data_IF_048030424122
#
_entry.id   IF_048030424122
#
_cell.length_a   1.000
_cell.length_b   1.000
_cell.length_c   1.000
_cell.angle_alpha   90.00
_cell.angle_beta   90.00
_cell.angle_gamma   90.00
#
_symmetry.space_group_name_H-M   'P 1'
#
loop_
_entity.id
_entity.type
_entity.pdbx_description
1 polymer ?
#
# COMPACT_ATOMS: atom_id res chain seq x y z
N UNK A 1 -1.90 56.18 -49.43
CA UNK A 1 -0.94 54.97 -49.09
C UNK A 1 -1.09 54.81 -47.92
N UNK A 2 -1.77 52.97 -47.67
CA UNK A 2 -2.33 52.85 -46.70
C UNK A 2 -2.08 51.43 -46.26
N UNK A 3 -1.16 51.86 -44.63
CA UNK A 3 -0.82 50.82 -43.74
C UNK A 3 -1.50 49.62 -44.00
N UNK A 4 -1.62 48.63 -43.89
CA UNK A 4 -2.44 47.37 -43.14
C UNK A 4 -1.86 46.83 -42.25
N UNK A 5 -1.55 47.16 -40.78
CA UNK A 5 -1.11 46.34 -39.93
C UNK A 5 -1.77 45.21 -39.47
N UNK A 6 -1.03 43.78 -39.75
CA UNK A 6 -1.07 42.67 -39.91
C UNK A 6 -1.54 42.14 -37.87
N UNK A 7 -2.20 42.20 -37.32
CA UNK A 7 -2.25 41.56 -36.22
C UNK A 7 -2.11 39.87 -35.97
N UNK A 8 -1.25 39.43 -35.50
CA UNK A 8 -0.71 38.30 -35.01
C UNK A 8 -1.55 37.89 -33.88
N UNK A 9 -2.59 37.00 -33.70
CA UNK A 9 -3.03 36.41 -32.57
C UNK A 9 -2.17 35.04 -32.65
N UNK A 10 -1.09 35.40 -31.17
CA UNK A 10 -0.51 33.82 -30.79
C UNK A 10 -1.38 33.38 -30.03
N UNK A 11 -1.78 32.26 -30.22
CA UNK A 11 -2.87 31.48 -29.60
C UNK A 11 -1.77 30.67 -28.34
N UNK A 12 -1.71 31.30 -27.48
CA UNK A 12 -0.81 29.93 -26.08
C UNK A 12 -1.86 28.98 -25.64
N UNK A 13 -1.38 27.41 -26.40
CA UNK A 13 -2.14 26.40 -26.02
C UNK A 13 -1.54 26.25 -24.22
N UNK A 14 -2.13 26.46 -23.19
CA UNK A 14 -1.86 25.78 -22.12
C UNK A 14 -1.73 24.56 -21.94
N UNK A 15 -0.46 24.16 -22.27
CA UNK A 15 -1.18 22.32 -22.50
C UNK A 15 -0.91 22.13 -20.54
N UNK A 16 -1.86 21.50 -19.89
CA UNK A 16 -2.32 21.47 -18.80
C UNK A 16 -1.49 20.00 -18.33
N UNK A 17 -0.64 19.89 -17.60
CA UNK A 17 0.02 18.59 -17.28
C UNK A 17 -0.41 17.90 -16.26
N UNK A 18 -1.28 17.68 -16.38
CA UNK A 18 -2.21 17.29 -15.61
C UNK A 18 -1.63 15.68 -15.05
N UNK A 19 -1.02 16.21 -13.60
CA UNK A 19 0.02 15.22 -12.76
C UNK A 19 -0.81 13.82 -12.23
N UNK A 20 -0.64 13.03 -13.17
CA UNK A 20 -1.56 11.93 -12.32
C UNK A 20 -0.38 11.57 -11.44
N UNK A 21 -1.08 11.53 -10.32
CA UNK A 21 -0.95 10.72 -9.00
C UNK A 21 -0.43 9.16 -9.60
N UNK A 22 0.78 8.84 -9.61
CA UNK A 22 1.12 7.78 -9.98
C UNK A 22 0.69 6.27 -9.31
N UNK A 23 0.17 6.55 -8.20
CA UNK A 23 -0.64 5.24 -7.71
C UNK A 23 -1.82 5.00 -8.02
N UNK A 24 -2.31 5.75 -8.67
CA UNK A 24 -3.99 5.30 -9.55
C UNK A 24 -3.63 4.66 -10.54
N UNK A 25 -2.89 4.88 -11.20
CA UNK A 25 -2.90 4.54 -12.83
C UNK A 25 -1.93 2.92 -12.28
N UNK A 26 -1.22 2.90 -11.28
CA UNK A 26 -0.71 1.27 -11.09
C UNK A 26 -1.67 0.23 -10.62
N UNK A 27 -2.31 0.86 -9.37
CA UNK A 27 -3.88 -0.06 -9.21
C UNK A 27 -4.92 -0.32 -10.31
N UNK A 28 -4.91 0.83 -10.99
CA UNK A 28 -5.80 0.39 -12.02
C UNK A 28 -5.26 -0.63 -13.72
N UNK A 29 -4.35 -0.76 -13.56
CA UNK A 29 -3.71 -1.70 -14.29
C UNK A 29 -3.69 -3.13 -13.76
N UNK A 30 -3.37 -3.31 -12.23
CA UNK A 30 -3.07 -4.29 -11.98
C UNK A 30 -4.93 -4.92 -11.69
N UNK A 31 -5.73 -4.27 -11.11
CA UNK A 31 -7.63 -4.60 -11.51
C UNK A 31 -7.96 -4.99 -12.62
N UNK A 32 -7.36 -4.26 -13.83
CA UNK A 32 -7.27 -5.07 -15.04
C UNK A 32 -7.09 -6.23 -15.32
N UNK A 33 -5.98 -6.94 -14.77
CA UNK A 33 -5.39 -8.09 -15.27
C UNK A 33 -6.08 -8.93 -13.97
N UNK A 34 -6.25 -8.78 -12.92
CA UNK A 34 -7.22 -9.72 -11.99
C UNK A 34 -9.02 -10.21 -12.54
N UNK A 35 -8.78 -11.23 -13.37
CA UNK A 35 -10.04 -12.13 -13.57
C UNK A 35 -10.22 -12.36 -12.89
N UNK A 36 -11.76 -12.35 -11.81
CA UNK A 36 -12.61 -12.72 -11.14
C UNK A 36 -12.08 -13.42 -9.86
N UNK A 37 -11.86 -12.83 -8.63
CA UNK A 37 -11.34 -13.14 -7.26
C UNK A 37 -11.61 -14.38 -6.92
N UNK A 38 -11.00 -15.58 -7.37
CA UNK A 38 -11.78 -16.99 -6.37
C UNK A 38 -12.20 -17.00 -4.70
N UNK A 39 -13.51 -16.43 -4.52
CA UNK A 39 -14.08 -16.50 -3.09
C UNK A 39 -13.95 -18.15 -2.52
N UNK A 40 -14.46 -18.81 -3.09
CA UNK A 40 -14.51 -20.18 -3.06
C UNK A 40 -13.19 -20.92 -2.61
N UNK A 41 -13.12 -22.08 -2.05
CA UNK A 41 -11.96 -23.04 -1.87
C UNK A 41 -11.16 -22.47 -0.68
N UNK A 42 -9.58 -23.12 -0.77
CA UNK A 42 -8.92 -22.47 0.47
C UNK A 42 -8.71 -21.18 0.84
N UNK A 43 -8.52 -20.67 1.81
CA UNK A 43 -7.91 -19.49 1.84
C UNK A 43 -6.77 -19.44 2.13
N UNK A 44 -5.88 -19.13 1.11
CA UNK A 44 -4.26 -19.05 1.30
C UNK A 44 -3.76 -17.47 1.63
N UNK A 45 -2.99 -17.76 2.42
CA UNK A 45 -2.40 -16.55 2.96
C UNK A 45 -1.69 -15.63 1.86
N UNK A 46 -1.33 -15.67 0.51
CA UNK A 46 -0.95 -14.83 -0.73
C UNK A 46 -2.25 -15.51 -1.16
N UNK A 47 -2.71 -14.77 -1.95
CA UNK A 47 -4.05 -15.17 -2.86
C UNK A 47 -3.43 -14.84 -4.39
N UNK A 48 -1.98 -13.13 -4.49
CA UNK A 48 -1.93 -13.67 -5.40
C UNK A 48 -0.50 -11.68 -4.89
N UNK A 49 0.59 -12.26 -5.62
CA UNK A 49 1.87 -11.45 -5.29
C UNK A 49 2.25 -11.40 -6.73
N UNK A 50 3.01 -10.67 -7.29
CA UNK A 50 3.34 -9.73 -8.33
C UNK A 50 4.37 -8.49 -7.55
N UNK A 51 5.83 -8.78 -7.27
CA UNK A 51 6.53 -8.00 -7.31
C UNK A 51 7.86 -7.70 -8.14
N UNK A 52 7.87 -6.90 -8.54
CA UNK A 52 8.97 -6.32 -9.48
C UNK A 52 10.00 -5.60 -9.20
N UNK A 53 11.25 -5.40 -9.45
CA UNK A 53 12.36 -4.17 -9.03
C UNK A 53 13.06 -3.93 -10.52
N UNK A 54 12.90 -3.00 -10.50
CA UNK A 54 13.55 -2.23 -11.74
C UNK A 54 15.03 -1.11 -10.73
N UNK A 55 15.93 -1.34 -11.01
CA UNK A 55 16.93 -0.29 -10.10
C UNK A 55 17.18 -0.74 -8.78
N UNK A 56 16.30 0.28 -8.37
CA UNK A 56 16.39 0.72 -7.19
C UNK A 56 15.18 1.03 -6.93
N UNK A 57 14.01 0.44 -7.51
CA UNK A 57 11.98 0.63 -7.33
C UNK A 57 12.12 -0.68 -7.29
N UNK A 58 11.50 -1.01 -6.10
CA UNK A 58 10.17 -2.49 -6.27
C UNK A 58 8.40 -2.25 -6.30
N UNK A 59 7.83 -2.28 -7.38
CA UNK A 59 6.63 -2.17 -7.76
C UNK A 59 6.26 -3.49 -7.26
N UNK A 60 5.41 -3.68 -6.20
CA UNK A 60 4.57 -4.33 -5.50
C UNK A 60 2.58 -4.36 -5.40
N UNK A 61 2.48 -5.49 -5.89
CA UNK A 61 1.06 -6.08 -5.57
C UNK A 61 0.63 -7.22 -5.16
N UNK A 62 0.09 -6.93 -4.30
CA UNK A 62 -0.70 -8.46 -3.46
C UNK A 62 -1.91 -8.38 -3.09
N UNK A 63 -2.13 -9.99 -2.97
CA UNK A 63 -3.68 -10.05 -2.53
C UNK A 63 -3.92 -11.17 -1.44
N UNK A 64 -4.84 -10.92 -0.33
CA UNK A 64 -4.97 -12.24 0.55
C UNK A 64 -6.61 -11.97 0.59
N UNK A 65 -6.98 -13.29 0.86
CA UNK A 65 -8.18 -12.99 1.50
C UNK A 65 -8.57 -13.55 2.88
N UNK A 66 -9.33 -12.74 3.49
CA UNK A 66 -9.53 -12.99 4.71
C UNK A 66 -11.22 -13.33 4.95
N UNK A 67 -11.56 -14.73 5.82
CA UNK A 67 -12.56 -14.49 6.02
C UNK A 67 -13.42 -13.96 7.25
N UNK A 68 -13.43 -12.79 7.11
CA UNK A 68 -14.23 -12.15 7.88
C UNK A 68 -14.88 -10.91 6.62
N UNK A 69 -16.26 -10.24 7.33
CA UNK A 69 -16.73 -8.96 6.97
C UNK A 69 -15.83 -7.97 6.75
N UNK A 70 -15.99 -7.12 5.63
CA UNK A 70 -15.33 -5.66 4.97
C UNK A 70 -14.78 -5.12 6.02
N UNK A 71 -16.13 -4.77 6.63
CA UNK A 71 -16.51 -3.81 8.34
C UNK A 71 -15.56 -4.37 9.37
N UNK A 72 -15.67 -5.56 9.79
CA UNK A 72 -14.87 -5.98 10.20
C UNK A 72 -13.30 -5.93 10.07
N UNK A 73 -12.43 -6.22 8.81
CA UNK A 73 -11.11 -5.75 8.82
C UNK A 73 -10.93 -4.44 8.87
N UNK A 74 -12.02 -3.88 8.23
CA UNK A 74 -11.62 -2.06 8.20
C UNK A 74 -11.72 -1.55 9.66
N UNK A 75 -12.49 -1.53 10.77
CA UNK A 75 -12.40 -1.82 12.22
C UNK A 75 -10.91 -2.19 12.16
N UNK A 76 -10.43 -3.30 12.53
CA UNK A 76 -8.88 -3.71 13.08
C UNK A 76 -7.80 -3.24 12.12
N UNK A 77 -8.25 -2.81 10.84
CA UNK A 77 -7.03 -1.94 9.94
C UNK A 77 -7.30 -0.58 10.69
N UNK A 78 -8.08 0.23 11.23
CA UNK A 78 -8.06 1.47 11.81
C UNK A 78 -7.38 1.62 13.07
N UNK A 79 -6.63 0.81 13.52
CA UNK A 79 -6.05 0.26 15.18
C UNK A 79 -4.58 -0.53 14.74
N UNK A 80 -3.82 0.54 14.27
CA UNK A 80 -2.77 0.13 13.41
C UNK A 80 -1.05 -0.07 14.74
N UNK A 81 -1.82 0.61 15.86
CA UNK A 81 -0.91 0.29 17.26
C UNK A 81 -0.98 -1.24 17.67
N UNK A 82 -2.38 -1.76 17.07
CA UNK A 82 -2.50 -3.47 17.89
C UNK A 82 -1.30 -4.35 17.16
N UNK A 83 -0.60 -3.67 15.43
CA UNK A 83 0.26 -4.73 15.14
C UNK A 83 1.30 -5.35 16.15
N UNK A 84 1.62 -4.62 16.90
CA UNK A 84 2.98 -4.94 17.87
C UNK A 84 2.11 -5.92 18.17
N UNK A 85 0.98 -6.18 18.73
CA UNK A 85 0.18 -7.16 19.92
C UNK A 85 0.05 -8.15 19.24
N UNK A 86 -0.01 -8.36 17.99
CA UNK A 86 -1.06 -9.53 17.25
C UNK A 86 0.15 -10.19 15.96
N UNK A 87 1.13 -9.71 16.33
CA UNK A 87 2.29 -9.80 15.16
C UNK A 87 4.02 -9.68 15.82
N UNK A 88 5.00 -10.48 15.61
CA UNK A 88 6.07 -10.56 16.55
C UNK A 88 6.93 -9.71 15.64
N UNK A 89 6.83 -9.51 14.41
CA UNK A 89 7.86 -8.85 12.97
C UNK A 89 7.51 -7.42 13.88
N UNK A 90 6.99 -6.73 14.23
CA UNK A 90 6.36 -5.42 14.73
C UNK A 90 6.96 -5.38 16.37
N UNK A 91 8.07 -5.34 16.37
CA UNK A 91 8.32 -4.74 17.99
C UNK A 91 7.61 -3.53 19.18
N UNK A 92 7.62 -2.42 17.57
CA UNK A 92 6.70 -1.63 18.19
C UNK A 92 5.64 -1.17 17.07
N UNK A 93 4.81 0.17 17.79
CA UNK A 93 3.72 0.35 17.07
C UNK A 93 3.08 1.20 17.65
N UNK A 94 3.68 2.09 17.63
CA UNK A 94 3.42 3.84 18.75
C UNK A 94 2.78 4.73 18.02
N UNK A 95 1.05 5.47 18.10
CA UNK A 95 0.64 6.48 17.75
C UNK A 95 1.47 7.71 17.90
N UNK A 96 1.82 8.07 16.83
CA UNK A 96 2.75 9.79 17.51
C UNK A 96 1.47 11.11 16.99
N UNK A 97 0.81 10.65 15.99
CA UNK A 97 -0.65 11.41 15.70
C UNK A 97 -1.38 10.75 15.52
N UNK A 98 -3.28 11.71 15.74
CA UNK A 98 -4.42 10.69 15.26
C UNK A 98 -5.29 12.13 15.26
N UNK A 99 -5.63 11.95 14.00
CA UNK A 99 -6.42 13.06 13.68
C UNK A 99 -8.02 12.54 13.17
N UNK A 100 -7.80 11.58 13.73
CA UNK A 100 -8.90 10.68 13.00
C UNK A 100 -8.82 9.57 11.19
N UNK A 101 -9.06 10.52 10.39
CA UNK A 101 -8.96 9.90 9.15
C UNK A 101 -7.10 9.88 8.74
N UNK A 102 -6.40 10.48 9.69
CA UNK A 102 -4.72 10.61 9.37
C UNK A 102 -4.57 10.44 10.65
N UNK A 103 -3.54 8.96 10.58
CA UNK A 103 -2.25 8.60 11.48
C UNK A 103 -1.22 9.04 11.36
N UNK A 104 -0.18 9.44 12.15
CA UNK A 104 1.16 8.53 12.12
C UNK A 104 1.97 8.09 13.14
N UNK A 105 3.11 6.66 13.00
CA UNK A 105 2.94 6.00 13.63
C UNK A 105 4.62 5.97 13.89
N UNK A 106 5.24 5.59 14.75
CA UNK A 106 6.46 4.73 14.49
C UNK A 106 6.34 3.75 14.64
N UNK A 107 7.02 3.23 13.89
CA UNK A 107 7.19 1.56 13.90
C UNK A 107 8.55 0.70 13.89
N UNK A 108 8.62 -0.31 14.82
CA UNK A 108 10.23 -0.91 14.55
C UNK A 108 9.65 -2.45 14.33
N UNK A 109 10.36 -2.66 12.87
CA UNK A 109 9.85 -4.06 12.25
C UNK A 109 11.35 -4.55 11.83
N UNK A 110 10.92 -6.05 12.77
CA UNK A 110 11.80 -6.73 12.15
C UNK A 110 11.62 -7.41 11.04
N UNK A 111 13.23 -7.25 10.67
CA UNK A 111 13.26 -7.69 8.51
C UNK A 111 14.76 -8.16 8.47
N UNK A 112 15.02 -9.49 7.87
CA UNK A 112 15.82 -10.23 8.08
C UNK A 112 16.87 -9.85 9.23
N UNK A 113 15.99 -10.02 10.35
CA UNK A 113 16.99 -10.23 12.08
C UNK A 113 17.41 -8.75 11.87
N UNK A 114 17.12 -7.60 11.27
CA UNK A 114 17.64 -6.56 11.85
C UNK A 114 16.47 -5.41 12.08
N UNK A 115 16.57 -4.94 13.36
CA UNK A 115 15.25 -3.94 13.54
C UNK A 115 15.45 -2.56 12.98
N UNK A 116 14.63 -2.28 12.07
CA UNK A 116 13.94 -1.21 11.02
C UNK A 116 13.37 -0.41 12.01
N UNK A 117 13.85 0.87 12.09
CA UNK A 117 12.79 1.71 12.53
C UNK A 117 12.22 3.15 11.43
N UNK A 118 11.04 3.22 10.90
CA UNK A 118 10.33 4.11 10.59
C UNK A 118 9.39 4.61 10.55
N UNK A 119 8.85 6.28 10.81
CA UNK A 119 7.72 6.30 10.99
C UNK A 119 6.60 6.35 9.28
N UNK A 120 5.49 6.31 9.26
CA UNK A 120 4.72 6.69 8.29
C UNK A 120 3.61 7.10 8.34
N UNK A 121 3.06 7.75 7.44
CA UNK A 121 1.75 8.56 7.49
C UNK A 121 0.41 7.34 6.89
N UNK A 122 -0.39 7.57 7.45
CA UNK A 122 -1.73 6.87 7.39
C UNK A 122 -2.74 7.41 6.80
N UNK A 123 -3.40 7.71 5.78
CA UNK A 123 -4.60 8.07 5.47
C UNK A 123 -6.27 6.97 4.98
N UNK A 124 -6.82 6.92 5.52
CA UNK A 124 -7.78 6.25 5.72
C UNK A 124 -8.99 7.14 5.17
N UNK A 125 -9.46 6.29 4.05
CA UNK A 125 -10.84 6.64 3.59
C UNK A 125 -11.98 5.80 3.74
N UNK A 126 -12.77 5.70 5.12
CA UNK A 126 -14.05 4.89 5.09
C UNK A 126 -15.15 4.71 4.14
N UNK A 127 -15.52 6.00 3.34
CA UNK A 127 -16.72 5.37 2.16
C UNK A 127 -15.80 4.13 1.18
N UNK A 128 -14.27 4.52 0.78
CA UNK A 128 -13.78 3.75 -0.33
C UNK A 128 -13.03 2.66 -0.22
N UNK A 129 -13.12 2.28 1.35
CA UNK A 129 -12.15 1.35 2.58
C UNK A 129 -11.10 1.26 1.62
N UNK A 130 -9.90 2.55 1.44
CA UNK A 130 -8.93 2.42 1.20
C UNK A 130 -8.07 2.83 2.43
N UNK A 131 -6.49 2.53 2.52
CA UNK A 131 -5.65 3.32 3.24
C UNK A 131 -4.55 3.25 2.41
N UNK A 132 -3.84 4.87 2.37
CA UNK A 132 -2.68 5.16 1.78
C UNK A 132 -1.68 5.00 3.14
N UNK A 133 -0.60 4.80 2.34
CA UNK A 133 0.46 4.41 3.57
C UNK A 133 1.95 5.22 2.47
N UNK A 134 2.51 6.12 3.08
CA UNK A 134 3.96 6.66 3.20
C UNK A 134 4.76 6.65 3.94
N UNK A 135 6.41 6.42 3.70
CA UNK A 135 7.24 6.31 5.03
C UNK A 135 7.20 8.09 5.11
N UNK A 136 7.19 8.64 6.42
CA UNK A 136 8.21 9.94 6.41
C UNK A 136 9.12 9.91 6.62
N UNK A 137 10.10 8.32 7.38
CA UNK A 137 11.58 8.45 8.00
C UNK A 137 11.50 6.89 7.75
N UNK A 138 12.92 7.15 7.40
CA UNK A 138 13.59 5.53 7.02
C UNK A 138 14.35 6.05 6.73
N UNK A 139 15.55 4.55 6.87
CA UNK A 139 17.06 5.03 6.61
C UNK A 139 17.25 3.75 5.57
N UNK A 140 16.18 2.94 5.13
CA UNK A 140 16.20 1.59 4.34
C UNK A 140 15.64 2.19 3.10
N UNK A 141 14.52 2.88 3.21
CA UNK A 141 13.83 2.81 1.46
C UNK A 141 12.64 3.18 2.19
N UNK A 142 11.82 4.35 1.13
CA UNK A 142 10.81 5.10 1.19
C UNK A 142 9.71 3.65 0.69
N UNK A 143 8.77 4.19 1.23
CA UNK A 143 7.65 3.35 0.68
C UNK A 143 6.33 3.96 0.04
N UNK A 144 5.92 3.83 -0.49
CA UNK A 144 4.25 4.73 -0.89
C UNK A 144 3.41 3.47 -1.51
N UNK A 145 2.10 3.58 -0.53
CA UNK A 145 1.39 2.15 -1.36
C UNK A 145 0.08 2.32 -0.78
N UNK A 146 -1.10 1.83 -1.39
CA UNK A 146 -2.64 1.90 -0.90
C UNK A 146 -2.72 0.63 -0.32
N UNK A 147 -3.58 0.20 0.31
CA UNK A 147 -4.37 -0.75 0.73
C UNK A 147 -5.84 -0.81 0.51
N UNK A 148 -6.41 -1.91 -0.23
CA UNK A 148 -7.67 -1.46 -0.94
C UNK A 148 -8.51 -2.69 -0.51
N UNK A 149 -9.88 -2.90 0.63
CA UNK A 149 -10.26 -3.65 0.85
C UNK A 149 -11.86 -4.02 -0.03
N UNK A 150 -11.81 -4.88 -0.14
CA UNK A 150 -13.43 -5.13 -1.37
C UNK A 150 -13.92 -6.50 -0.72
N UNK A 151 -15.23 -6.14 -0.59
CA UNK A 151 -16.18 -7.31 0.20
C UNK A 151 -16.46 -8.45 -0.90
N UNK A 152 -16.58 -9.97 -0.53
CA UNK A 152 -17.66 -10.79 -1.69
C UNK A 152 -18.61 -10.65 -1.56
N UNK A 153 -19.19 -11.13 -2.49
CA UNK A 153 -20.67 -10.64 -3.23
C UNK A 153 -21.71 -10.98 -2.23
N UNK A 154 -21.28 -11.99 -1.33
CA UNK A 154 -22.42 -12.10 0.31
C UNK A 154 -21.86 -11.47 1.42
N UNK A 155 -21.11 -10.45 1.50
CA UNK A 155 -20.47 -9.39 2.41
C UNK A 155 -19.84 -10.37 3.55
N UNK A 156 -19.66 -11.83 3.33
CA UNK A 156 -18.91 -12.72 3.99
C UNK A 156 -17.25 -12.27 4.33
N UNK A 157 -16.96 -12.37 3.29
CA UNK A 157 -15.28 -12.33 3.49
C UNK A 157 -14.21 -11.19 3.01
N UNK A 158 -13.41 -10.73 3.04
CA UNK A 158 -12.80 -9.42 2.35
C UNK A 158 -11.26 -10.25 0.89
N UNK A 159 -11.37 -9.65 0.35
CA UNK A 159 -10.17 -9.62 -0.47
C UNK A 159 -9.29 -8.18 0.20
N UNK A 160 -7.90 -8.48 0.71
CA UNK A 160 -7.37 -6.99 0.93
C UNK A 160 -6.13 -7.30 0.01
N UNK A 161 -5.71 -6.19 -0.40
CA UNK A 161 -4.96 -5.79 -1.74
C UNK A 161 -3.95 -4.92 -1.40
N UNK A 162 -2.99 -4.90 -1.71
CA UNK A 162 -1.86 -4.23 -1.39
C UNK A 162 -1.12 -3.49 -2.72
N UNK A 163 -0.86 -2.35 -3.01
CA UNK A 163 -0.50 -1.64 -4.68
C UNK A 163 0.41 -0.62 -4.04
N UNK A 164 2.09 -0.81 -4.00
CA UNK A 164 3.19 0.33 -3.83
C UNK A 164 4.30 0.60 -4.18
N UNK A 165 4.37 1.23 -4.46
CA UNK A 165 6.22 1.70 -4.92
C UNK A 165 7.33 1.41 -3.30
N UNK A 166 8.27 0.81 -3.04
CA UNK A 166 9.25 0.66 -2.27
C UNK A 166 10.44 1.56 -3.38
N UNK A 167 11.17 2.54 -2.87
CA UNK A 167 12.76 2.64 -3.16
C UNK A 167 13.34 2.20 -2.41
N UNK A 168 14.54 1.53 -2.16
CA UNK A 168 15.85 1.61 -1.30
C UNK A 168 16.62 2.68 -1.49
N UNK A 169 17.05 3.27 -0.70
CA UNK A 169 18.00 4.39 -0.21
C UNK A 169 19.01 4.26 0.27
N UNK A 170 19.22 2.48 0.45
CA UNK A 170 20.69 2.27 0.57
C UNK A 170 20.86 0.38 -0.10
N UNK A 171 22.00 0.21 -0.87
CA UNK A 171 22.33 -0.96 -1.42
C UNK A 171 22.59 -2.05 -0.07
N UNK A 172 20.99 -3.20 -0.52
CA UNK A 172 21.41 -3.96 1.06
C UNK A 172 22.34 -5.15 -0.01
N UNK A 173 23.42 -5.54 0.68
CA UNK A 173 24.14 -6.52 0.58
C UNK A 173 23.15 -7.99 0.76
N UNK A 174 22.29 -8.06 0.08
CA UNK A 174 21.13 -9.62 -0.18
C UNK A 174 20.49 -9.53 -1.24
N UNK A 175 20.48 -10.62 -1.88
CA UNK A 175 19.59 -11.10 -3.21
C UNK A 175 18.40 -10.30 -3.67
N UNK A 176 18.16 -10.39 -4.61
CA UNK A 176 16.61 -9.89 -4.75
C UNK A 176 15.63 -10.65 -4.12
N UNK A 177 16.22 -11.82 -4.36
CA UNK A 177 14.69 -12.94 -4.38
C UNK A 177 15.03 -12.89 -2.91
N UNK A 178 15.89 -12.37 -1.72
CA UNK A 178 15.78 -12.21 -0.23
C UNK A 178 15.10 -11.29 -0.26
N UNK A 179 15.09 -9.95 -1.14
CA UNK A 179 14.31 -8.84 -0.34
C UNK A 179 12.75 -8.96 -0.86
N UNK A 180 12.50 -9.62 -2.21
CA UNK A 180 11.28 -10.41 -2.06
C UNK A 180 10.19 -11.11 -1.49
N UNK A 181 11.20 -12.09 -1.08
CA UNK A 181 10.78 -12.97 0.48
C UNK A 181 10.48 -12.02 1.63
N UNK A 182 11.34 -10.94 2.07
CA UNK A 182 10.66 -10.20 2.91
C UNK A 182 9.85 -9.51 3.20
N UNK A 183 9.57 -8.56 1.59
CA UNK A 183 8.80 -7.72 1.10
C UNK A 183 7.06 -9.20 1.14
N UNK A 184 7.08 -9.83 0.91
CA UNK A 184 6.09 -11.09 1.12
C UNK A 184 5.72 -11.45 2.19
N UNK A 185 6.68 -12.02 3.51
CA UNK A 185 6.77 -11.99 4.81
C UNK A 185 5.86 -11.20 5.39
N UNK A 186 6.77 -9.45 5.01
CA UNK A 186 5.89 -8.79 5.70
C UNK A 186 4.34 -8.42 5.59
N UNK A 187 3.90 -8.45 4.53
CA UNK A 187 2.46 -8.56 3.59
C UNK A 187 2.05 -9.69 4.70
N UNK A 188 2.26 -11.38 4.55
CA UNK A 188 1.86 -11.83 5.18
C UNK A 188 1.24 -11.90 6.90
N UNK A 189 2.63 -11.17 7.61
CA UNK A 189 2.22 -11.12 8.64
C UNK A 189 1.63 -10.02 9.29
N UNK A 190 1.12 -9.04 8.57
CA UNK A 190 0.47 -7.42 8.74
C UNK A 190 -1.08 -8.43 8.60
N UNK A 191 -1.30 -9.43 8.00
CA UNK A 191 -2.37 -10.41 7.19
C UNK A 191 -3.21 -10.93 8.35
N UNK A 192 -2.01 -11.65 9.03
CA UNK A 192 -2.22 -12.25 10.66
C UNK A 192 -2.41 -12.09 11.57
N UNK A 193 -1.89 -10.67 11.70
CA UNK A 193 -1.85 -9.70 12.71
C UNK A 193 -3.91 -9.05 12.66
N UNK A 194 -4.11 -8.52 11.39
CA UNK A 194 -5.17 -8.55 11.29
C UNK A 194 -6.40 -9.73 11.33
N UNK A 195 -6.04 -10.89 11.12
CA UNK A 195 -6.87 -11.96 11.18
C UNK A 195 -6.87 -12.37 12.64
N UNK A 196 -6.04 -11.85 13.91
CA UNK A 196 -6.17 -11.99 15.00
C UNK A 196 -7.02 -11.32 15.60
N UNK A 197 -6.83 -9.75 14.94
CA UNK A 197 -8.35 -8.65 15.84
C UNK A 197 -9.64 -9.11 15.22
N UNK A 198 -9.98 -10.08 14.18
CA UNK A 198 -11.17 -10.39 13.38
C UNK A 198 -12.00 -11.22 13.77
N UNK A 199 -10.99 -12.37 14.72
CA UNK A 199 -11.10 -13.91 15.03
C UNK A 199 -12.30 -13.36 15.86
#
# INVERSE_FOLDING_TARGET
MKHHARLFVVAAAIVSVAAFSGCDAISGYFRAKNAAVKWEGPIEEIAAADIKKDGKVFTIHMESRIDAPPDKVWAAMKHPELLSKNSEQYKKSDILKDEGNHKELELHVLALDNLQQLTVAMDFDDTAKTLKIKTLTSTIADIEGTYTLTGSPDGTKSLYTYDAKQTDKIALPISEDVQRSAIKESFVNQVRAIKKQTS
#
